data_IF_331753879591
#
_entry.id   IF_331753879591
#
_cell.length_a   1.000
_cell.length_b   1.000
_cell.length_c   1.000
_cell.angle_alpha   90.00
_cell.angle_beta   90.00
_cell.angle_gamma   90.00
#
_symmetry.space_group_name_H-M   'P 1'
#
loop_
_entity.id
_entity.type
_entity.pdbx_description
1 polymer ?
#
# COMPACT_ATOMS: atom_id res chain seq x y z
N UNK A 1 -21.97 14.62 28.98
CA UNK A 1 -23.11 14.76 28.16
C UNK A 1 -22.54 14.28 26.41
N UNK A 2 -21.02 14.52 26.07
CA UNK A 2 -20.48 14.07 24.67
C UNK A 2 -20.63 12.60 24.72
N UNK A 3 -20.35 11.58 25.67
CA UNK A 3 -19.66 10.19 26.29
C UNK A 3 -20.83 9.29 26.08
N UNK A 4 -22.62 10.27 26.47
CA UNK A 4 -23.30 9.40 26.38
C UNK A 4 -24.23 9.19 24.91
N UNK A 5 -24.04 10.38 24.41
CA UNK A 5 -24.63 10.40 23.09
C UNK A 5 -23.32 9.71 22.25
N UNK A 6 -22.44 9.61 22.41
CA UNK A 6 -21.47 8.96 21.36
C UNK A 6 -21.67 7.30 21.72
N UNK A 7 -22.01 6.63 22.87
CA UNK A 7 -22.80 5.63 23.18
C UNK A 7 -24.20 4.93 22.30
N UNK A 8 -25.17 6.12 22.56
CA UNK A 8 -26.47 6.09 22.04
C UNK A 8 -26.15 5.99 20.41
N UNK A 9 -25.35 7.09 19.75
CA UNK A 9 -25.05 6.57 18.35
C UNK A 9 -24.42 5.42 18.24
N UNK A 10 -23.68 4.71 18.75
CA UNK A 10 -22.57 3.65 18.24
C UNK A 10 -23.47 2.26 19.05
N UNK A 11 -24.91 2.67 19.15
CA UNK A 11 -25.80 1.45 19.61
C UNK A 11 -27.01 1.71 18.80
N UNK A 12 -27.16 2.28 17.91
CA UNK A 12 -27.91 1.99 16.63
C UNK A 12 -27.20 2.31 15.34
N UNK A 13 -27.11 0.76 14.69
CA UNK A 13 -26.26 0.60 13.44
C UNK A 13 -26.58 1.68 12.47
N UNK A 14 -27.75 1.98 11.81
CA UNK A 14 -27.75 3.04 11.08
C UNK A 14 -27.73 4.54 11.29
N UNK A 15 -27.90 4.43 12.44
CA UNK A 15 -27.22 6.04 12.83
C UNK A 15 -25.93 6.31 12.95
N UNK A 16 -25.30 5.00 13.77
CA UNK A 16 -23.63 5.07 13.43
C UNK A 16 -23.29 4.66 12.66
N UNK A 17 -23.32 4.35 11.01
CA UNK A 17 -23.07 4.43 10.24
C UNK A 17 -23.52 5.45 9.36
N UNK A 18 -24.45 6.18 9.25
CA UNK A 18 -25.01 7.40 8.80
C UNK A 18 -23.86 8.76 9.46
N UNK A 19 -23.55 8.57 10.57
CA UNK A 19 -22.72 8.89 11.43
C UNK A 19 -21.15 9.14 10.94
N UNK A 20 -21.18 7.44 10.53
CA UNK A 20 -19.57 7.47 10.14
C UNK A 20 -19.49 7.90 8.45
N UNK A 21 -20.28 7.63 7.86
CA UNK A 21 -20.61 7.88 6.18
C UNK A 21 -20.35 9.86 6.40
N UNK A 22 -21.35 10.01 6.82
CA UNK A 22 -21.27 12.21 6.62
C UNK A 22 -20.18 12.89 7.31
N UNK A 23 -20.06 12.29 8.74
CA UNK A 23 -19.54 12.82 9.52
C UNK A 23 -17.90 12.57 9.78
N UNK A 24 -17.79 11.04 10.14
CA UNK A 24 -16.18 10.78 10.59
C UNK A 24 -15.37 10.72 8.92
N UNK A 25 -16.01 10.08 8.08
CA UNK A 25 -14.98 10.08 6.81
C UNK A 25 -14.43 11.48 6.39
N UNK A 26 -15.22 12.28 6.27
CA UNK A 26 -13.87 13.59 5.83
C UNK A 26 -13.16 14.04 7.40
N UNK A 27 -13.35 13.75 8.32
CA UNK A 27 -12.69 13.72 9.72
C UNK A 27 -10.93 12.75 9.91
N UNK A 28 -11.60 11.38 9.44
CA UNK A 28 -11.10 10.94 10.21
C UNK A 28 -10.09 9.84 8.91
N UNK A 29 -8.82 9.98 8.89
CA UNK A 29 -7.41 9.03 8.12
C UNK A 29 -7.52 7.67 7.88
N UNK A 30 -8.07 7.18 7.22
CA UNK A 30 -7.84 5.65 6.69
C UNK A 30 -9.17 5.13 7.39
N UNK A 31 -10.11 6.30 6.93
CA UNK A 31 -11.70 5.86 6.95
C UNK A 31 -12.80 5.40 5.35
N UNK A 32 -12.97 4.76 4.88
CA UNK A 32 -13.95 4.25 3.80
C UNK A 32 -15.33 4.42 3.80
N UNK A 33 -15.68 4.53 2.49
CA UNK A 33 -16.86 5.15 2.29
C UNK A 33 -17.66 4.48 0.69
N UNK A 34 -18.76 3.99 0.70
CA UNK A 34 -19.22 3.77 -0.80
C UNK A 34 -18.94 2.22 -0.89
N UNK A 35 -19.67 1.62 -1.54
CA UNK A 35 -19.19 0.61 -2.80
C UNK A 35 -19.83 0.76 -4.34
N UNK A 36 -18.50 0.52 -4.98
CA UNK A 36 -18.59 0.61 -6.28
C UNK A 36 -18.16 -0.46 -7.06
N UNK A 37 -18.42 -0.88 -8.35
CA UNK A 37 -18.50 -2.05 -9.30
C UNK A 37 -16.52 -1.83 -9.92
N UNK A 38 -16.06 -0.46 -10.09
CA UNK A 38 -14.77 -0.24 -10.91
C UNK A 38 -14.30 1.44 -10.01
N UNK A 39 -12.95 1.23 -10.41
CA UNK A 39 -12.20 2.02 -10.06
C UNK A 39 -12.76 3.55 -10.49
N UNK A 40 -13.44 3.86 -12.00
CA UNK A 40 -13.88 4.70 -12.15
C UNK A 40 -15.19 5.85 -12.33
N UNK A 41 -15.83 4.55 -11.49
CA UNK A 41 -16.89 4.92 -10.64
C UNK A 41 -16.45 5.31 -9.20
N UNK A 42 -15.75 4.57 -8.52
CA UNK A 42 -15.36 5.18 -7.45
C UNK A 42 -14.88 7.12 -7.76
N UNK A 43 -14.03 6.93 -8.54
CA UNK A 43 -13.46 8.24 -8.75
C UNK A 43 -14.29 9.73 -8.74
N UNK A 44 -15.45 9.36 -9.75
CA UNK A 44 -16.80 9.81 -10.11
C UNK A 44 -17.43 10.17 -8.86
N UNK A 45 -17.12 9.65 -7.62
CA UNK A 45 -17.65 9.92 -6.45
C UNK A 45 -17.26 10.47 -6.05
N UNK A 46 -15.66 11.35 -5.84
CA UNK A 46 -15.01 11.98 -5.52
C UNK A 46 -15.88 13.27 -5.65
N UNK A 47 -16.20 14.31 -4.34
CA UNK A 47 -16.32 15.60 -4.63
C UNK A 47 -15.85 16.44 -5.60
N UNK A 48 -16.00 17.19 -6.46
CA UNK A 48 -15.34 18.01 -7.33
C UNK A 48 -13.89 18.99 -6.95
N UNK A 49 -14.71 19.66 -5.33
CA UNK A 49 -13.42 20.25 -4.69
C UNK A 49 -12.76 19.46 -3.75
N UNK A 50 -12.55 17.94 -3.60
CA UNK A 50 -12.08 17.30 -3.18
C UNK A 50 -10.67 16.85 -4.02
N UNK A 51 -9.53 17.27 -3.60
CA UNK A 51 -8.36 16.27 -4.17
C UNK A 51 -8.07 15.01 -4.35
N UNK A 52 -8.32 14.13 -5.34
CA UNK A 52 -8.23 12.58 -5.29
C UNK A 52 -6.74 12.33 -6.08
N UNK A 53 -6.29 11.02 -5.34
CA UNK A 53 -4.97 10.69 -6.10
C UNK A 53 -4.09 10.60 -5.15
N UNK A 54 -2.78 9.92 -5.55
CA UNK A 54 -1.34 10.35 -4.21
C UNK A 54 -0.77 11.04 -4.75
N UNK A 55 -0.26 11.38 -6.16
CA UNK A 55 0.60 12.33 -6.72
C UNK A 55 0.38 13.93 -6.07
N UNK A 56 0.56 13.70 -4.57
CA UNK A 56 0.67 15.45 -3.66
C UNK A 56 1.41 15.34 -2.96
N UNK A 57 2.47 16.72 -3.07
CA UNK A 57 3.88 16.46 -2.02
C UNK A 57 3.70 16.53 -0.59
N UNK A 58 2.20 16.99 -0.16
CA UNK A 58 1.93 16.88 1.22
C UNK A 58 1.54 15.79 1.70
N UNK A 59 1.63 14.70 0.73
CA UNK A 59 1.78 12.91 0.93
C UNK A 59 3.14 12.74 1.35
N UNK A 60 3.88 13.11 0.64
CA UNK A 60 5.32 12.66 0.41
C UNK A 60 6.42 13.43 0.90
N UNK A 61 6.39 14.44 1.01
CA UNK A 61 7.39 15.42 1.59
C UNK A 61 7.83 15.22 2.91
N UNK A 62 6.85 14.66 4.20
CA UNK A 62 7.05 14.78 5.32
C UNK A 62 8.07 14.49 6.06
N UNK A 63 9.14 13.46 5.39
CA UNK A 63 10.26 13.47 5.66
C UNK A 63 11.90 14.45 4.99
N UNK A 64 11.23 15.03 3.92
CA UNK A 64 12.00 15.96 4.26
C UNK A 64 11.55 17.23 4.70
N UNK A 65 10.27 17.88 4.15
CA UNK A 65 9.81 18.81 5.53
C UNK A 65 10.27 18.84 6.87
N UNK A 66 10.60 17.92 7.34
CA UNK A 66 10.72 17.76 8.77
C UNK A 66 12.26 17.41 9.32
N UNK A 67 12.79 17.34 8.37
CA UNK A 67 14.69 17.49 8.41
C UNK A 67 14.26 15.72 9.23
N UNK A 68 13.85 14.55 8.89
CA UNK A 68 14.03 13.52 9.06
C UNK A 68 15.85 13.15 8.87
N UNK A 69 16.03 12.51 10.26
CA UNK A 69 17.57 11.85 10.18
C UNK A 69 17.04 10.41 9.12
N UNK A 70 18.17 10.07 9.15
CA UNK A 70 18.27 8.45 8.97
C UNK A 70 18.16 7.51 10.01
N UNK A 71 18.21 7.68 11.11
CA UNK A 71 17.30 7.31 12.22
C UNK A 71 16.21 7.44 11.98
N UNK A 72 15.26 8.31 12.17
CA UNK A 72 14.01 8.53 12.13
C UNK A 72 13.13 7.14 10.77
N UNK A 73 14.18 7.50 9.80
CA UNK A 73 13.48 6.46 8.85
C UNK A 73 13.72 4.79 8.97
N UNK A 74 14.86 4.87 9.75
CA UNK A 74 15.11 3.18 10.59
C UNK A 74 14.43 2.71 11.63
N UNK A 75 13.46 3.53 11.95
CA UNK A 75 12.07 2.78 12.39
C UNK A 75 11.17 1.49 11.65
N UNK A 76 11.20 0.84 12.24
CA UNK A 76 10.84 -1.07 11.89
C UNK A 76 9.11 -0.31 12.31
N UNK A 77 8.14 -1.00 11.50
CA UNK A 77 6.51 -1.02 11.69
C UNK A 77 6.84 -2.32 12.10
N UNK A 78 6.29 -2.80 13.20
CA UNK A 78 5.98 -4.40 13.91
C UNK A 78 5.08 -4.99 13.03
N UNK A 79 4.18 -5.06 11.89
CA UNK A 79 3.49 -5.42 10.85
C UNK A 79 4.76 -5.91 9.81
N UNK A 80 5.87 -5.45 9.65
CA UNK A 80 6.78 -5.43 8.55
C UNK A 80 7.82 -6.54 8.95
N UNK A 81 7.81 -7.47 10.14
CA UNK A 81 8.50 -8.44 10.51
C UNK A 81 8.15 -9.53 9.51
N UNK A 82 7.45 -10.09 8.85
CA UNK A 82 6.82 -11.44 8.24
C UNK A 82 7.64 -10.79 6.76
N UNK A 83 7.65 -9.50 6.33
CA UNK A 83 8.42 -9.25 4.96
C UNK A 83 10.05 -9.05 5.08
N UNK A 84 10.48 -9.08 6.69
CA UNK A 84 11.82 -9.04 6.76
C UNK A 84 12.35 -10.13 6.53
N UNK A 85 11.84 -11.14 6.98
CA UNK A 85 12.24 -13.10 7.05
C UNK A 85 11.76 -13.07 5.69
N UNK A 86 10.86 -13.06 4.60
CA UNK A 86 10.66 -13.61 3.71
C UNK A 86 11.85 -12.51 2.40
N UNK A 87 12.48 -11.48 2.46
CA UNK A 87 13.34 -10.54 2.43
C UNK A 87 14.77 -10.77 2.42
N UNK A 88 14.72 -11.14 3.68
CA UNK A 88 16.31 -12.15 4.52
C UNK A 88 16.50 -12.78 3.22
N UNK A 89 15.34 -13.83 3.16
CA UNK A 89 15.64 -15.15 2.72
C UNK A 89 16.25 -15.30 1.16
N UNK A 90 15.05 -14.05 0.68
CA UNK A 90 15.05 -14.12 -0.98
C UNK A 90 16.55 -13.12 -1.17
N UNK A 91 17.07 -12.47 -0.44
CA UNK A 91 18.65 -12.06 -0.24
C UNK A 91 19.94 -13.27 -0.53
N UNK A 92 19.16 -14.97 0.12
CA UNK A 92 20.39 -15.57 -0.11
C UNK A 92 20.92 -15.92 -2.06
N UNK A 93 20.12 -15.83 -2.53
CA UNK A 93 19.98 -15.98 -4.11
C UNK A 93 19.62 -14.36 -4.87
N UNK A 94 19.46 -13.64 -4.81
CA UNK A 94 18.56 -12.62 -5.53
C UNK A 94 19.17 -10.96 -4.47
N UNK A 95 19.76 -9.74 -5.21
CA UNK A 95 20.12 -8.62 -4.86
C UNK A 95 19.12 -7.32 -5.71
N UNK A 96 18.65 -7.78 -6.57
CA UNK A 96 18.14 -6.50 -7.00
C UNK A 96 16.21 -6.93 -7.02
N UNK A 97 16.29 -5.62 -5.98
CA UNK A 97 14.71 -5.18 -5.54
C UNK A 97 14.39 -3.99 -6.67
N UNK A 98 13.04 -4.08 -6.65
CA UNK A 98 12.10 -3.33 -7.18
C UNK A 98 10.80 -3.35 -6.23
N UNK A 99 11.23 -2.41 -5.54
CA UNK A 99 9.76 -1.59 -4.36
C UNK A 99 8.86 -0.84 -5.01
N UNK A 100 7.97 -1.46 -5.32
CA UNK A 100 6.00 -0.33 -5.63
C UNK A 100 5.99 0.19 -4.77
N UNK A 101 6.21 1.63 -5.09
CA UNK A 101 4.88 2.17 -4.30
C UNK A 101 6.05 2.49 -2.61
N UNK A 102 7.13 2.14 -2.82
CA UNK A 102 7.63 2.30 -1.64
C UNK A 102 8.10 3.67 -0.92
N UNK A 103 7.34 4.27 -1.44
CA UNK A 103 7.22 6.55 -1.05
C UNK A 103 8.66 6.91 -0.87
N UNK A 104 9.38 7.59 0.22
CA UNK A 104 10.46 7.95 0.18
C UNK A 104 11.80 6.63 0.82
N UNK A 105 11.40 5.57 0.41
CA UNK A 105 12.59 4.63 0.72
C UNK A 105 11.87 4.15 1.94
N UNK A 106 10.92 4.52 2.60
CA UNK A 106 10.67 3.85 4.18
C UNK A 106 11.17 2.29 4.27
N UNK A 107 10.90 1.53 3.63
CA UNK A 107 10.89 -0.12 3.82
C UNK A 107 12.47 -0.23 3.62
N UNK A 108 13.19 0.47 2.45
CA UNK A 108 14.63 0.31 2.22
C UNK A 108 15.46 0.50 3.67
N UNK A 109 15.75 1.83 4.51
CA UNK A 109 15.75 2.41 5.41
C UNK A 109 15.45 1.36 7.03
N UNK A 110 14.01 1.51 6.82
CA UNK A 110 13.67 0.50 8.26
C UNK A 110 14.30 -0.90 8.37
N UNK A 111 14.21 -1.50 7.38
CA UNK A 111 14.79 -3.12 6.68
C UNK A 111 16.17 -3.29 7.21
N UNK A 112 16.71 -2.28 6.05
CA UNK A 112 18.49 -2.50 6.60
C UNK A 112 19.21 -2.51 7.54
N UNK A 113 18.16 -2.10 8.85
CA UNK A 113 18.73 -2.37 9.88
C UNK A 113 18.42 -3.68 10.74
N UNK A 114 17.79 -4.41 10.40
CA UNK A 114 17.63 -5.71 10.88
C UNK A 114 17.72 -6.83 10.58
N UNK A 115 17.89 -6.57 9.16
CA UNK A 115 19.15 -7.79 8.03
C UNK A 115 19.97 -7.11 7.41
N UNK A 116 21.08 -8.03 6.88
CA UNK A 116 22.16 -7.44 6.29
C UNK A 116 21.72 -7.18 4.32
N UNK A 117 21.82 -6.52 3.85
CA UNK A 117 21.82 -6.55 2.33
C UNK A 117 22.77 -6.86 1.82
N UNK A 118 22.65 -7.82 0.76
CA UNK A 118 24.16 -7.75 -0.21
C UNK A 118 24.72 -6.66 -0.46
N UNK A 119 26.22 -6.89 -1.00
CA UNK A 119 27.41 -5.85 -0.88
C UNK A 119 26.69 -5.56 -2.26
N UNK A 120 26.48 -6.09 -3.35
CA UNK A 120 25.47 -5.41 -4.62
C UNK A 120 24.27 -5.12 -4.82
N UNK A 121 23.60 -5.25 -3.68
CA UNK A 121 22.04 -4.80 -3.49
C UNK A 121 22.07 -3.39 -4.70
N UNK A 122 20.84 -3.64 -5.45
CA UNK A 122 20.07 -2.55 -5.94
C UNK A 122 18.87 -3.22 -5.97
N UNK A 123 18.37 -1.73 -5.14
CA UNK A 123 16.82 -1.61 -4.40
C UNK A 123 16.02 -0.11 -5.56
N UNK A 124 15.60 -0.27 -6.22
CA UNK A 124 14.83 0.56 -7.08
C UNK A 124 13.29 0.73 -6.42
N UNK A 125 12.83 2.18 -5.96
CA UNK A 125 12.04 2.35 -5.80
C UNK A 125 10.69 3.10 -6.81
N UNK A 126 9.93 2.42 -7.46
CA UNK A 126 9.06 2.65 -8.54
C UNK A 126 7.84 2.94 -7.91
N UNK A 127 7.88 4.59 -7.89
CA UNK A 127 6.64 5.42 -7.28
C UNK A 127 6.33 6.58 -7.95
N UNK A 128 5.14 7.76 -7.57
CA UNK A 128 4.42 8.37 -8.24
C UNK A 128 5.15 9.82 -8.60
N UNK A 129 5.51 10.80 -9.11
CA UNK A 129 6.45 11.72 -9.55
C UNK A 129 6.72 12.44 -8.46
N UNK A 130 5.69 12.79 -7.51
CA UNK A 130 6.15 13.76 -5.98
C UNK A 130 6.77 12.48 -5.03
N UNK A 131 6.58 11.24 -5.00
CA UNK A 131 7.37 10.23 -4.13
C UNK A 131 8.64 10.50 -4.61
N UNK A 132 8.73 10.15 -5.76
CA UNK A 132 10.07 9.95 -6.35
C UNK A 132 10.62 10.87 -6.00
N UNK A 133 10.48 12.26 -6.29
CA UNK A 133 11.13 13.67 -6.13
C UNK A 133 11.39 13.88 -4.61
N UNK A 134 10.94 13.48 -3.39
CA UNK A 134 10.59 13.83 -2.19
C UNK A 134 11.89 12.75 -2.10
N UNK A 135 12.12 10.79 -2.59
CA UNK A 135 12.96 9.79 -2.24
C UNK A 135 14.26 10.47 -2.83
N UNK A 136 14.87 10.89 -3.56
CA UNK A 136 15.81 11.66 -4.35
C UNK A 136 16.66 12.47 -3.43
N UNK A 137 15.63 13.81 -3.03
CA UNK A 137 16.19 14.14 -1.49
C UNK A 137 16.27 13.88 -0.53
N UNK A 138 16.02 12.94 0.00
CA UNK A 138 16.46 11.89 1.11
C UNK A 138 17.44 10.76 0.61
N UNK A 139 17.62 10.28 -0.04
CA UNK A 139 18.84 9.90 -0.64
C UNK A 139 20.18 10.71 -1.00
N UNK A 140 19.94 11.79 -1.25
CA UNK A 140 20.72 12.71 -1.31
C UNK A 140 21.65 13.13 0.11
N UNK A 141 20.36 13.22 1.22
CA UNK A 141 20.87 13.32 2.52
C UNK A 141 21.35 12.23 3.15
N UNK A 142 21.56 11.27 2.87
CA UNK A 142 21.70 9.87 3.53
C UNK A 142 22.67 8.81 2.48
N UNK A 143 23.11 9.61 1.91
CA UNK A 143 23.86 8.93 0.74
C UNK A 143 24.22 6.96 1.06
N UNK A 144 22.96 7.30 0.54
CA UNK A 144 22.72 5.43 0.08
C UNK A 144 23.04 5.34 -1.45
N UNK A 145 24.03 4.80 -2.42
CA UNK A 145 24.41 4.17 -3.04
C UNK A 145 23.47 2.76 -3.72
N UNK A 146 23.17 2.18 -2.95
CA UNK A 146 22.30 1.11 -3.06
C UNK A 146 20.86 1.50 -3.44
N UNK A 147 20.36 2.59 -3.58
CA UNK A 147 18.61 2.91 -3.28
C UNK A 147 19.30 3.85 -5.22
N UNK A 148 17.69 3.79 -5.63
CA UNK A 148 17.50 4.36 -6.38
C UNK A 148 15.60 4.68 -6.71
N UNK A 149 15.58 5.80 -7.69
CA UNK A 149 14.08 5.63 -7.84
C UNK A 149 13.43 6.30 -8.90
N UNK A 150 12.49 5.57 -9.40
CA UNK A 150 12.00 6.08 -11.01
C UNK A 150 10.64 6.11 -10.96
N UNK A 151 9.73 6.84 -11.81
CA UNK A 151 8.56 6.52 -12.70
C UNK A 151 7.94 5.61 -13.34
N UNK A 152 9.23 4.69 -13.85
CA UNK A 152 9.35 3.73 -14.89
C UNK A 152 8.78 2.19 -14.47
N UNK A 153 7.46 2.08 -14.54
CA UNK A 153 7.04 0.40 -14.55
C UNK A 153 8.09 -0.50 -14.78
N UNK A 154 8.46 -0.06 -15.92
CA UNK A 154 9.52 -1.71 -17.33
C UNK A 154 10.72 -1.91 -15.89
N UNK A 155 11.11 -1.08 -15.01
CA UNK A 155 12.10 -1.43 -14.20
C UNK A 155 11.78 -2.65 -13.58
N UNK A 156 10.65 -3.11 -13.07
CA UNK A 156 10.28 -4.86 -12.78
C UNK A 156 10.17 -5.86 -13.75
N UNK A 157 11.00 -5.41 -15.02
CA UNK A 157 11.65 -6.49 -15.85
C UNK A 157 12.88 -7.14 -15.30
N UNK A 158 13.71 -6.02 -14.64
CA UNK A 158 15.00 -6.39 -14.02
C UNK A 158 15.02 -7.04 -13.22
N UNK A 159 13.70 -6.67 -11.97
CA UNK A 159 14.25 -7.34 -10.80
C UNK A 159 14.05 -8.53 -10.40
N UNK A 160 14.61 -9.00 -9.46
CA UNK A 160 14.52 -10.60 -9.05
C UNK A 160 13.34 -10.64 -7.92
N UNK A 161 13.75 -9.48 -6.75
CA UNK A 161 12.36 -9.31 -6.03
C UNK A 161 11.79 -8.40 -6.13
N UNK A 162 10.48 -8.53 -6.07
CA UNK A 162 8.95 -7.38 -6.21
C UNK A 162 8.48 -7.55 -4.88
N UNK A 163 8.83 -6.14 -4.74
CA UNK A 163 8.18 -5.76 -2.85
C UNK A 163 7.11 -4.85 -3.12
N UNK A 164 6.21 -5.21 -2.54
CA UNK A 164 5.23 -3.94 -2.52
C UNK A 164 4.08 -3.93 -0.68
N UNK A 165 4.07 -3.02 -0.38
CA UNK A 165 3.70 -2.75 0.75
C UNK A 165 2.73 -1.82 1.26
N UNK A 166 1.33 -2.02 0.55
CA UNK A 166 -0.10 -1.37 0.46
C UNK A 166 0.03 -0.03 -0.42
N UNK A 167 0.44 -0.67 -1.79
CA UNK A 167 0.09 0.27 -3.20
C UNK A 167 -0.86 -0.63 -3.55
N UNK A 168 -0.94 -1.63 -4.38
CA UNK A 168 -1.49 -2.39 -5.63
C UNK A 168 -3.20 -2.56 -5.29
N UNK A 169 -3.69 -1.89 -4.24
CA UNK A 169 -4.86 -1.83 -4.34
C UNK A 169 -5.74 -0.36 -4.47
N UNK A 170 -4.63 0.51 -4.92
CA UNK A 170 -4.70 1.85 -5.22
C UNK A 170 -4.66 2.06 -6.85
N UNK A 171 -3.77 1.06 -7.67
CA UNK A 171 -3.88 1.00 -8.41
C UNK A 171 -5.29 0.22 -9.82
N UNK A 172 -5.42 1.03 -10.79
CA UNK A 172 -6.57 0.40 -11.73
C UNK A 172 -6.02 -0.84 -12.20
N UNK A 173 -5.17 -1.09 -12.90
CA UNK A 173 -4.31 -2.61 -13.49
C UNK A 173 -4.28 -3.30 -12.48
N UNK A 174 -4.63 -4.73 -12.42
CA UNK A 174 -4.57 -5.93 -11.57
C UNK A 174 -2.97 -6.18 -11.72
N UNK A 175 -2.49 -6.59 -10.54
CA UNK A 175 -0.93 -7.03 -10.43
C UNK A 175 -0.61 -8.57 -11.34
N UNK A 176 -1.11 -9.33 -11.20
CA UNK A 176 -1.28 -10.65 -11.94
C UNK A 176 -1.47 -10.08 -13.50
N UNK A 177 -2.26 -9.15 -13.76
CA UNK A 177 -2.22 -8.92 -15.46
C UNK A 177 -0.96 -8.09 -15.49
N UNK A 178 -0.85 -6.83 -14.83
CA UNK A 178 0.80 -6.31 -14.99
C UNK A 178 1.89 -7.59 -15.60
N UNK A 179 2.01 -8.00 -14.29
CA UNK A 179 3.09 -8.89 -14.21
C UNK A 179 3.06 -10.04 -15.37
N UNK A 180 2.08 -10.74 -15.67
CA UNK A 180 1.54 -11.34 -17.22
C UNK A 180 1.70 -10.75 -18.21
N UNK A 181 2.36 -9.28 -18.82
CA UNK A 181 2.68 -8.68 -19.32
C UNK A 181 3.96 -8.80 -19.61
N UNK A 182 4.66 -8.97 -18.56
CA UNK A 182 6.42 -8.89 -17.91
C UNK A 182 7.10 -9.43 -19.44
N UNK A 183 8.22 -9.96 -19.75
CA UNK A 183 8.79 -10.70 -20.31
C UNK A 183 9.77 -11.38 -19.51
N UNK A 184 10.30 -10.72 -18.71
CA UNK A 184 11.11 -10.98 -17.69
C UNK A 184 10.66 -11.06 -16.28
N UNK A 185 9.52 -11.90 -15.07
CA UNK A 185 9.39 -11.80 -14.57
C UNK A 185 10.03 -11.76 -12.71
N UNK A 186 10.09 -11.02 -12.01
CA UNK A 186 10.75 -11.31 -10.37
C UNK A 186 10.33 -12.43 -9.80
N UNK A 187 11.38 -13.03 -9.81
CA UNK A 187 11.50 -14.53 -8.80
C UNK A 187 10.74 -14.86 -7.64
N UNK A 188 10.88 -13.92 -7.28
CA UNK A 188 10.13 -13.18 -5.50
C UNK A 188 8.96 -12.17 -5.40
N UNK A 189 8.17 -12.88 -5.16
CA UNK A 189 6.48 -11.77 -4.67
C UNK A 189 6.70 -11.66 -3.30
N UNK A 190 6.74 -9.77 -2.94
CA UNK A 190 6.34 -9.98 -1.37
C UNK A 190 5.48 -9.05 -1.37
N UNK A 191 4.28 -9.44 -0.70
CA UNK A 191 3.01 -8.27 -0.95
C UNK A 191 2.21 -8.16 0.85
N UNK A 192 2.50 -7.21 0.34
CA UNK A 192 1.80 -7.39 2.12
C UNK A 192 0.68 -6.01 2.02
N UNK A 193 -0.14 -5.79 3.03
CA UNK A 193 -0.65 -4.40 3.31
C UNK A 193 -2.20 -4.86 2.58
N UNK A 194 -2.89 -5.48 2.09
CA UNK A 194 -3.42 -5.33 0.69
C UNK A 194 -4.84 -5.87 1.67
N UNK A 195 -6.20 -5.47 0.64
CA UNK A 195 -6.91 -5.95 1.45
C UNK A 195 -7.74 -7.28 0.49
N UNK A 196 -8.40 -8.00 1.16
CA UNK A 196 -8.48 -9.19 0.55
C UNK A 196 -10.12 -9.72 0.93
N UNK A 197 -10.85 -10.12 0.24
CA UNK A 197 -12.20 -10.11 0.53
C UNK A 197 -12.63 -11.72 0.01
N UNK A 198 -13.70 -12.59 0.45
CA UNK A 198 -13.69 -13.98 -0.02
C UNK A 198 -14.92 -13.48 -1.38
N UNK A 199 -15.33 -12.63 -1.50
CA UNK A 199 -16.92 -12.61 -2.55
C UNK A 199 -16.43 -11.95 -3.45
N UNK A 200 -17.10 -11.24 -4.14
CA UNK A 200 -16.47 -10.42 -5.67
C UNK A 200 -15.80 -9.02 -5.10
N UNK A 201 -14.68 -9.03 -6.18
CA UNK A 201 -13.75 -7.55 -6.14
C UNK A 201 -14.84 -6.72 -5.94
N UNK A 202 -14.44 -5.12 -5.52
CA UNK A 202 -15.23 -3.92 -5.35
C UNK A 202 -13.95 -3.23 -4.94
N UNK A 203 -14.36 -1.99 -5.29
CA UNK A 203 -14.22 -0.30 -5.37
C UNK A 203 -14.64 0.14 -4.05
N UNK A 204 -14.19 0.82 -2.71
CA UNK A 204 -14.22 1.92 -2.23
C UNK A 204 -13.73 3.21 -2.11
N UNK A 205 -13.86 3.93 -1.34
CA UNK A 205 -13.33 5.32 -1.45
C UNK A 205 -12.65 5.71 -0.13
N UNK A 206 -11.31 5.50 0.03
CA UNK A 206 -10.20 6.17 1.18
C UNK A 206 -10.48 7.25 1.63
N UNK A 207 -10.06 7.89 2.41
CA UNK A 207 -9.93 9.04 2.79
C UNK A 207 -8.11 9.55 3.71
N UNK A 208 -7.32 9.91 3.00
CA UNK A 208 -6.27 9.80 3.33
C UNK A 208 -5.28 11.45 3.57
N UNK A 209 -5.64 11.80 4.75
CA UNK A 209 -5.60 13.20 5.23
C UNK A 209 -6.45 14.33 3.93
N UNK A 210 -7.21 14.24 3.98
CA UNK A 210 -8.38 15.10 3.04
C UNK A 210 -8.34 14.54 1.36
N UNK A 211 -7.53 13.99 0.99
CA UNK A 211 -7.57 13.45 -0.45
C UNK A 211 -7.93 12.10 -0.47
N UNK A 212 -8.95 11.91 -1.59
CA UNK A 212 -9.97 10.69 -1.84
C UNK A 212 -9.50 9.85 -2.38
N UNK A 213 -9.33 8.66 -2.54
CA UNK A 213 -9.18 8.11 -3.39
C UNK A 213 -9.52 6.69 -3.23
N UNK A 214 -9.89 6.00 -5.06
CA UNK A 214 -10.28 5.05 -5.00
C UNK A 214 -9.71 3.62 -4.15
N UNK A 215 -9.81 2.70 -3.41
CA UNK A 215 -9.51 1.30 -2.88
C UNK A 215 -9.94 -0.06 -3.51
N UNK A 216 -9.31 -0.73 -3.80
CA UNK A 216 -9.80 -1.85 -4.55
C UNK A 216 -9.55 -2.74 -3.35
N UNK A 217 -10.53 -3.20 -3.08
CA UNK A 217 -10.64 -4.86 -2.76
C UNK A 217 -11.15 -6.18 -3.17
N UNK A 218 -9.84 -7.11 -3.44
CA UNK A 218 -9.73 -7.73 -4.18
C UNK A 218 -10.05 -9.07 -3.37
N UNK A 219 -10.54 -10.01 -4.68
CA UNK A 219 -10.85 -11.08 -4.54
C UNK A 219 -9.56 -12.23 -3.57
N UNK A 220 -9.63 -12.55 -2.61
CA UNK A 220 -8.83 -12.98 -2.53
C UNK A 220 -8.33 -14.33 -3.07
N UNK A 221 -8.53 -15.56 -3.25
CA UNK A 221 -8.71 -17.23 -4.01
C UNK A 221 -8.43 -16.81 -5.68
N UNK A 222 -9.53 -15.53 -6.19
CA UNK A 222 -9.05 -15.18 -7.85
C UNK A 222 -7.56 -14.87 -7.77
N UNK A 223 -7.13 -14.02 -6.47
CA UNK A 223 -5.91 -13.01 -6.98
C UNK A 223 -4.44 -14.34 -6.85
N UNK A 224 -4.64 -15.11 -5.58
CA UNK A 224 -3.76 -16.55 -5.37
C UNK A 224 -3.90 -17.10 -6.77
N UNK A 225 -5.36 -17.37 -7.44
CA UNK A 225 -4.96 -18.09 -8.74
C UNK A 225 -4.47 -17.68 -9.76
N UNK A 226 -4.55 -16.56 -9.70
CA UNK A 226 -4.22 -16.00 -11.00
C UNK A 226 -2.65 -15.82 -10.73
N UNK A 227 -1.75 -16.10 -9.78
CA UNK A 227 -0.61 -15.53 -9.72
C UNK A 227 0.06 -17.20 -10.05
N UNK A 228 -0.64 -18.17 -9.42
CA UNK A 228 -0.05 -19.64 -9.52
C UNK A 228 -0.57 -19.27 -11.13
N UNK A 229 -1.22 -19.12 -11.75
CA UNK A 229 -1.21 -19.42 -13.15
C UNK A 229 -0.05 -18.53 -14.10
N UNK A 230 0.21 -17.79 -13.60
CA UNK A 230 2.07 -17.43 -13.85
C UNK A 230 3.20 -18.01 -13.25
N UNK A 231 2.84 -19.06 -12.58
CA UNK A 231 3.78 -19.92 -12.20
C UNK A 231 4.16 -19.76 -10.82
N UNK A 232 4.06 -18.87 -9.85
CA UNK A 232 4.57 -18.25 -8.26
C UNK A 232 3.40 -19.54 -7.29
N UNK A 233 4.26 -19.91 -6.74
CA UNK A 233 3.85 -20.42 -5.72
C UNK A 233 3.34 -19.76 -4.47
N UNK A 234 2.29 -19.75 -3.90
CA UNK A 234 2.02 -19.30 -2.05
C UNK A 234 3.00 -19.93 -1.51
N UNK A 235 4.16 -19.37 -0.97
CA UNK A 235 5.08 -19.69 0.52
C UNK A 235 4.70 -19.46 1.42
N UNK A 236 3.83 -18.45 1.84
CA UNK A 236 3.55 -18.22 3.30
C UNK A 236 2.45 -16.76 3.23
N UNK A 237 1.77 -16.69 4.31
CA UNK A 237 0.66 -16.34 4.25
C UNK A 237 0.10 -15.67 5.75
N UNK A 238 0.09 -14.15 5.73
CA UNK A 238 -0.09 -13.45 7.07
C UNK A 238 -1.41 -12.54 7.31
N UNK A 239 -1.57 -12.42 8.38
CA UNK A 239 -2.86 -11.35 8.10
C UNK A 239 -2.45 -10.24 9.29
N UNK A 240 -2.77 -8.66 9.10
CA UNK A 240 -2.34 -7.82 9.54
C UNK A 240 -3.88 -6.74 10.39
N UNK A 241 -3.54 -6.52 11.28
CA UNK A 241 -4.51 -5.94 11.97
C UNK A 241 -5.13 -4.40 11.40
N UNK A 242 -5.98 -4.69 9.79
CA UNK A 242 -6.23 -2.92 9.54
C UNK A 242 -7.33 -3.57 9.18
N UNK A 243 -8.69 -3.56 9.90
CA UNK A 243 -9.80 -3.43 9.09
C UNK A 243 -10.19 -1.93 8.29
N UNK A 244 -10.76 -2.94 7.05
CA UNK A 244 -11.79 -2.01 6.42
C UNK A 244 -12.77 -2.15 6.62
N UNK A 245 -13.91 -0.73 7.18
CA UNK A 245 -15.15 -1.18 7.48
C UNK A 245 -15.82 -0.02 7.14
N UNK A 246 -16.60 -0.40 5.91
CA UNK A 246 -17.40 0.20 5.18
C UNK A 246 -19.07 0.36 5.49
N UNK A 247 -19.69 2.15 5.44
CA UNK A 247 -20.53 2.26 6.71
C UNK A 247 -21.77 1.51 5.90
N UNK A 248 -22.73 1.26 6.12
CA UNK A 248 -23.78 0.80 5.19
C UNK A 248 -23.71 -0.86 4.94
N UNK A 249 -22.30 -1.37 5.24
CA UNK A 249 -22.31 -2.65 4.52
C UNK A 249 -21.26 -3.76 5.37
N UNK A 250 -21.89 -4.14 6.55
CA UNK A 250 -21.36 -4.61 7.39
C UNK A 250 -20.49 -6.55 6.97
N UNK A 251 -21.40 -6.52 5.65
CA UNK A 251 -21.14 -7.80 4.78
C UNK A 251 -19.77 -7.78 4.12
N UNK A 252 -19.27 -6.51 3.74
CA UNK A 252 -18.28 -6.09 3.52
C UNK A 252 -16.87 -5.68 4.21
N UNK A 253 -17.05 -6.87 5.41
CA UNK A 253 -16.18 -6.07 6.48
C UNK A 253 -14.76 -7.03 6.12
N UNK A 254 -13.58 -6.84 5.87
CA UNK A 254 -12.28 -6.91 5.58
C UNK A 254 -11.38 -6.62 6.36
N UNK A 255 -10.54 -8.11 6.77
CA UNK A 255 -9.52 -7.90 7.55
C UNK A 255 -8.26 -7.64 6.56
N UNK A 256 -7.28 -6.73 7.33
CA UNK A 256 -5.92 -6.21 6.13
C UNK A 256 -5.26 -7.51 5.87
N UNK A 257 -4.09 -8.37 4.92
CA UNK A 257 -3.68 -8.85 4.75
C UNK A 257 -1.99 -8.64 4.61
#
# INVERSE_FOLDING_TARGET
MKQIVKKLVESLPVVSDYYAYHWLFPRRVNAFRGLYSSFDEALKAVPSQTLTGYNHAELHDAPVRLNCTQADMETLNPIDYPVLVWLHKAFEDSSIVCDLGGNTGNSYYAFRRYIPYPENVQWTICDLPEAVKSGEAMRQRTHCPGLSFTTDLATVENAEIFLTCGTIQYMNASLPDFLGHLKNRPRHLIVQRVAFYEGEEYFTLQNIYGVYVPYKIMNDANFVASLAALGYELVDRWSIDRPCVIPFHPDRFVKGQ
#
